data_IF_635124435652
#
_entry.id   IF_635124435652
#
_cell.length_a   1.000
_cell.length_b   1.000
_cell.length_c   1.000
_cell.angle_alpha   90.00
_cell.angle_beta   90.00
_cell.angle_gamma   90.00
#
_symmetry.space_group_name_H-M   'P 1'
#
loop_
_entity.id
_entity.type
_entity.pdbx_description
1 polymer ?
#
# COMPACT_ATOMS: atom_id res chain seq x y z
N UNK A 1 -0.37 -13.91 23.45
CA UNK A 1 0.13 -13.13 24.52
C UNK A 1 0.06 -11.50 24.39
N UNK A 2 0.59 -10.74 24.55
CA UNK A 2 0.46 -9.01 24.46
C UNK A 2 1.76 -8.25 24.48
N UNK A 3 2.42 -8.08 23.59
CA UNK A 3 3.47 -6.80 23.57
C UNK A 3 3.13 -5.50 23.58
N UNK A 4 3.15 -4.81 24.76
CA UNK A 4 3.02 -3.46 24.58
C UNK A 4 4.27 -2.46 24.80
N UNK A 5 4.25 -1.63 23.79
CA UNK A 5 5.56 -0.77 24.22
C UNK A 5 4.78 1.04 23.17
N UNK A 6 5.39 1.86 24.03
CA UNK A 6 4.94 3.68 23.51
C UNK A 6 6.09 3.58 22.13
N UNK A 7 6.64 4.98 22.43
CA UNK A 7 7.50 5.39 21.02
C UNK A 7 8.88 4.40 21.33
N UNK A 8 9.33 4.03 20.25
CA UNK A 8 10.33 3.44 19.81
C UNK A 8 9.97 2.11 20.77
N UNK A 9 8.99 1.19 20.91
CA UNK A 9 8.84 0.13 21.13
C UNK A 9 8.79 -1.15 20.59
N UNK A 10 7.93 -1.72 20.14
CA UNK A 10 8.03 -3.10 19.58
C UNK A 10 8.57 -3.37 18.33
N UNK A 11 10.02 -4.39 18.44
CA UNK A 11 10.64 -4.71 17.42
C UNK A 11 11.29 -3.33 16.58
N UNK A 12 11.45 -2.45 17.53
CA UNK A 12 11.96 -0.59 16.57
C UNK A 12 13.34 -0.57 16.81
N UNK A 13 13.70 -0.04 15.99
CA UNK A 13 15.43 0.94 15.85
C UNK A 13 15.99 2.03 15.34
N UNK A 14 16.53 2.57 16.10
CA UNK A 14 16.77 4.23 15.69
C UNK A 14 18.33 4.05 15.64
N UNK A 15 18.93 3.33 14.72
CA UNK A 15 20.55 2.78 14.91
C UNK A 15 20.10 1.74 15.24
N UNK A 16 21.15 0.66 14.71
CA UNK A 16 21.23 -0.49 14.96
C UNK A 16 20.20 -1.66 14.61
N UNK A 17 19.90 -2.68 15.58
CA UNK A 17 18.91 -3.90 14.54
C UNK A 17 18.12 -4.26 15.98
N UNK A 18 17.13 -4.52 15.41
CA UNK A 18 15.61 -5.14 16.72
C UNK A 18 15.44 -6.58 15.49
N UNK A 19 14.80 -7.40 16.50
CA UNK A 19 14.52 -8.59 16.23
C UNK A 19 13.05 -8.69 17.53
N UNK A 20 12.18 -9.55 17.18
CA UNK A 20 11.10 -9.98 17.78
C UNK A 20 10.42 -11.13 17.03
N UNK A 21 10.56 -12.27 17.32
CA UNK A 21 10.06 -13.61 16.85
C UNK A 21 9.17 -14.53 17.81
N UNK A 22 7.85 -14.19 17.29
CA UNK A 22 6.60 -14.79 18.16
C UNK A 22 6.47 -16.34 17.20
N UNK A 23 6.40 -17.37 18.07
CA UNK A 23 5.63 -19.13 17.25
C UNK A 23 4.60 -18.92 17.56
N UNK A 24 3.95 -18.79 18.00
CA UNK A 24 2.64 -19.25 18.82
C UNK A 24 1.51 -18.38 19.69
N UNK A 25 0.51 -18.48 19.32
CA UNK A 25 -0.46 -17.76 20.01
C UNK A 25 -1.71 -16.85 19.47
N UNK A 26 -3.02 -16.59 20.07
CA UNK A 26 -3.23 -14.97 19.52
C UNK A 26 -2.78 -14.56 20.44
N UNK A 27 -2.04 -13.14 19.94
CA UNK A 27 -0.83 -11.93 19.89
C UNK A 27 -1.61 -10.60 19.86
N UNK A 28 -1.41 -9.53 20.89
CA UNK A 28 -1.85 -8.58 20.77
C UNK A 28 -0.31 -7.44 20.97
N UNK A 29 -0.31 -7.00 19.42
CA UNK A 29 0.70 -6.08 19.71
C UNK A 29 0.00 -4.79 19.83
N UNK A 30 0.62 -3.93 21.12
CA UNK A 30 0.78 -2.92 20.84
C UNK A 30 1.41 -1.63 21.07
N UNK A 31 1.24 -0.43 20.27
CA UNK A 31 2.09 0.48 20.50
C UNK A 31 1.98 2.09 19.82
N UNK A 32 2.39 2.99 20.51
CA UNK A 32 2.45 4.38 19.48
C UNK A 32 3.06 4.73 18.58
N UNK A 33 4.70 5.05 18.11
CA UNK A 33 4.99 5.44 17.10
C UNK A 33 6.40 4.79 17.25
N UNK A 34 6.98 4.61 15.97
CA UNK A 34 7.94 3.45 15.51
C UNK A 34 8.40 2.44 16.67
N UNK A 35 7.14 1.49 16.04
CA UNK A 35 7.21 0.19 17.17
C UNK A 35 6.49 -1.13 15.77
N UNK A 36 6.45 -2.02 15.64
CA UNK A 36 5.94 -3.43 15.42
C UNK A 36 6.62 -3.12 14.10
N UNK A 37 7.88 -3.33 14.23
CA UNK A 37 9.28 -4.15 12.99
C UNK A 37 9.17 -2.43 11.95
N UNK A 38 9.72 -1.35 13.11
CA UNK A 38 10.10 0.09 12.24
C UNK A 38 11.44 0.90 12.71
N UNK A 39 11.95 1.14 11.41
CA UNK A 39 13.27 1.50 11.66
C UNK A 39 13.56 2.85 11.01
N UNK A 40 14.51 3.33 11.77
CA UNK A 40 15.77 4.73 11.21
C UNK A 40 16.68 4.06 11.15
N UNK A 41 17.95 4.43 10.08
CA UNK A 41 19.18 4.26 10.01
C UNK A 41 19.37 2.73 10.35
N UNK A 42 19.02 2.02 10.42
CA UNK A 42 19.09 0.52 11.42
C UNK A 42 18.26 -0.78 10.57
N UNK A 43 18.04 -1.53 11.66
CA UNK A 43 17.18 -2.98 10.61
C UNK A 43 16.44 -3.15 11.93
N UNK A 44 15.05 -3.61 11.34
CA UNK A 44 14.04 -3.86 12.15
C UNK A 44 13.12 -5.31 11.79
N UNK A 45 12.97 -6.02 12.67
CA UNK A 45 12.50 -7.25 11.94
C UNK A 45 11.42 -7.65 13.19
N UNK A 46 10.14 -7.91 13.00
CA UNK A 46 9.02 -8.62 14.09
C UNK A 46 8.57 -10.04 12.67
N UNK A 47 8.97 -11.01 13.13
CA UNK A 47 7.92 -12.13 12.84
C UNK A 47 7.01 -12.78 13.93
N UNK A 48 6.24 -12.68 13.75
CA UNK A 48 5.02 -14.09 13.75
C UNK A 48 4.73 -15.13 12.73
N UNK A 49 4.65 -16.44 13.37
CA UNK A 49 4.44 -17.82 13.26
C UNK A 49 3.06 -18.58 13.22
N UNK A 50 2.48 -18.12 14.07
CA UNK A 50 1.33 -18.42 14.32
C UNK A 50 0.59 -17.73 15.24
N UNK A 51 -0.98 -17.52 14.72
CA UNK A 51 -2.10 -17.27 15.86
C UNK A 51 -2.82 -16.37 14.92
N UNK A 52 -4.10 -16.20 15.44
CA UNK A 52 -4.59 -14.71 14.96
C UNK A 52 -4.80 -13.41 16.08
N UNK A 53 -4.19 -12.15 15.20
CA UNK A 53 -3.06 -11.48 15.65
C UNK A 53 -4.19 -9.95 15.59
N UNK A 54 -3.90 -8.98 16.77
CA UNK A 54 -4.20 -7.64 16.68
C UNK A 54 -2.63 -6.83 16.44
N UNK A 55 -2.27 -6.28 15.39
CA UNK A 55 -1.24 -5.15 15.38
C UNK A 55 -1.95 -3.70 15.25
N UNK A 56 -1.89 -3.55 16.47
CA UNK A 56 -2.33 -1.91 16.53
C UNK A 56 -1.13 -0.57 16.94
N UNK A 57 -1.16 0.35 16.32
CA UNK A 57 -0.26 1.55 16.57
C UNK A 57 -0.44 2.68 15.94
N UNK A 58 -0.27 3.97 16.09
CA UNK A 58 -0.54 5.07 16.01
C UNK A 58 0.22 5.57 14.47
N UNK A 59 1.14 5.39 14.75
CA UNK A 59 1.64 5.82 12.81
C UNK A 59 3.17 5.55 12.87
N UNK A 60 4.28 4.99 12.18
CA UNK A 60 5.09 4.98 11.77
C UNK A 60 5.71 3.19 12.04
N UNK A 61 4.67 2.41 11.55
CA UNK A 61 4.86 0.91 12.60
C UNK A 61 4.42 0.26 10.93
N UNK A 62 4.72 -1.20 11.44
CA UNK A 62 3.96 -2.33 11.08
C UNK A 62 5.23 -2.44 9.98
N UNK A 63 6.50 -2.17 9.97
CA UNK A 63 7.30 -2.29 8.57
C UNK A 63 7.60 -1.05 8.08
N UNK A 64 7.75 -0.30 8.82
CA UNK A 64 7.84 0.95 8.57
C UNK A 64 9.80 1.04 8.59
N UNK A 65 9.72 1.67 7.27
CA UNK A 65 11.42 1.92 6.81
C UNK A 65 11.50 3.65 6.95
N UNK A 66 12.39 4.23 7.74
CA UNK A 66 12.85 5.48 7.72
C UNK A 66 14.52 5.71 6.73
N UNK A 67 15.11 6.94 6.77
CA UNK A 67 16.57 6.98 5.87
C UNK A 67 17.13 6.02 6.13
N UNK A 68 17.59 5.03 5.05
CA UNK A 68 18.60 3.87 5.50
C UNK A 68 18.39 3.00 5.87
N UNK A 69 17.30 2.66 6.34
CA UNK A 69 16.62 0.92 6.87
C UNK A 69 16.33 0.41 6.24
N UNK A 70 16.23 -1.25 7.06
CA UNK A 70 15.06 -2.30 6.24
C UNK A 70 14.05 -1.93 7.60
N UNK A 71 13.44 -2.75 7.26
CA UNK A 71 12.37 -3.05 8.26
C UNK A 71 11.08 -3.60 7.93
N UNK A 72 10.70 -5.04 8.59
CA UNK A 72 9.88 -5.79 8.12
C UNK A 72 9.12 -6.01 8.91
N UNK A 73 7.73 -6.28 9.04
CA UNK A 73 7.03 -7.20 9.71
C UNK A 73 6.85 -8.82 8.28
N UNK A 74 6.76 -9.89 8.91
CA UNK A 74 6.21 -11.43 8.52
C UNK A 74 5.33 -11.50 9.52
N UNK A 75 3.93 -12.07 9.11
CA UNK A 75 3.28 -13.21 9.58
C UNK A 75 3.04 -14.14 8.31
N UNK A 76 2.91 -15.28 9.03
CA UNK A 76 3.01 -16.52 8.33
C UNK A 76 1.39 -17.16 8.31
N UNK A 77 1.07 -16.87 9.55
CA UNK A 77 -0.37 -18.06 9.55
C UNK A 77 -1.42 -17.12 10.80
N UNK A 78 -2.44 -16.97 10.34
CA UNK A 78 -3.56 -16.66 11.16
C UNK A 78 -5.03 -15.75 10.13
N UNK A 79 -5.65 -15.07 10.94
CA UNK A 79 -6.50 -14.20 10.48
C UNK A 79 -6.56 -12.87 11.50
N UNK A 80 -5.61 -11.67 10.54
CA UNK A 80 -5.18 -10.74 11.56
C UNK A 80 -5.43 -9.23 11.25
N UNK A 81 -5.55 -8.88 12.31
CA UNK A 81 -5.68 -7.22 12.40
C UNK A 81 -5.20 -6.41 12.19
N UNK A 82 -4.58 -5.72 11.15
CA UNK A 82 -3.88 -4.60 11.34
C UNK A 82 -4.24 -3.40 11.16
N UNK A 83 -3.90 -2.03 12.31
CA UNK A 83 -4.34 -0.81 12.68
C UNK A 83 -3.97 -0.18 12.87
N UNK A 84 -3.80 0.86 11.86
CA UNK A 84 -3.02 2.35 11.72
C UNK A 84 -3.72 3.81 11.81
N UNK A 85 -5.46 3.74 11.94
CA UNK A 85 -6.01 4.95 11.63
C UNK A 85 -6.74 5.58 12.85
N UNK A 86 -6.93 5.42 13.98
CA UNK A 86 -7.37 5.68 15.01
C UNK A 86 -7.02 6.95 15.70
N UNK A 87 -5.46 7.49 15.84
CA UNK A 87 -5.13 8.16 16.79
C UNK A 87 -4.11 9.65 16.38
N UNK A 88 -3.67 9.88 15.12
CA UNK A 88 -2.80 10.65 14.60
C UNK A 88 -3.84 11.23 13.71
N UNK A 89 -4.43 12.72 13.49
CA UNK A 89 -5.11 13.37 12.30
C UNK A 89 -4.65 13.61 11.58
N UNK A 90 -4.91 13.13 10.25
CA UNK A 90 -4.64 13.95 9.12
C UNK A 90 -3.84 15.17 8.99
N UNK A 91 -2.54 15.42 9.03
CA UNK A 91 -1.92 16.37 8.33
C UNK A 91 -2.68 17.40 6.64
N UNK A 92 -3.43 16.79 6.31
CA UNK A 92 -4.66 17.20 5.14
C UNK A 92 -5.65 17.90 5.98
N UNK A 93 -6.30 18.09 7.37
CA UNK A 93 -6.93 18.38 8.31
C UNK A 93 -8.43 17.83 7.58
N UNK A 94 -8.19 16.77 7.06
CA UNK A 94 -9.96 16.04 7.23
C UNK A 94 -10.11 15.42 7.83
N UNK A 95 -11.62 15.94 8.38
CA UNK A 95 -12.00 15.17 9.60
C UNK A 95 -12.04 14.10 9.64
N UNK A 96 -12.11 12.95 10.90
CA UNK A 96 -12.07 11.40 10.73
C UNK A 96 -11.08 10.78 9.87
N UNK A 97 -10.53 11.75 9.26
CA UNK A 97 -9.28 11.15 8.68
C UNK A 97 -7.25 10.98 9.10
N UNK A 98 -6.68 9.66 9.41
CA UNK A 98 -5.90 9.89 10.43
C UNK A 98 -4.89 9.44 9.42
N UNK A 99 -3.28 9.67 10.12
CA UNK A 99 -2.21 9.33 9.53
C UNK A 99 -2.11 8.16 9.76
N UNK A 100 -1.59 7.02 8.73
CA UNK A 100 -0.75 5.42 9.00
C UNK A 100 0.22 5.08 9.21
N UNK A 101 1.14 5.58 8.19
CA UNK A 101 2.54 5.66 7.67
C UNK A 101 3.12 4.42 8.42
N UNK A 102 2.07 3.45 7.56
CA UNK A 102 2.31 1.96 8.02
C UNK A 102 2.40 0.81 7.06
N UNK A 103 2.12 -0.54 7.47
CA UNK A 103 2.06 -1.60 6.75
C UNK A 103 2.82 -1.65 5.38
N UNK A 104 4.19 -1.65 5.74
CA UNK A 104 5.34 -1.66 4.83
C UNK A 104 5.77 -0.22 3.88
N UNK A 105 6.31 0.61 4.74
CA UNK A 105 6.79 1.75 4.22
C UNK A 105 7.44 2.03 4.38
N UNK A 106 8.40 2.38 2.81
CA UNK A 106 9.35 3.22 2.56
C UNK A 106 9.65 4.59 2.99
N UNK A 107 10.45 5.32 3.70
CA UNK A 107 9.93 7.08 3.25
C UNK A 107 11.64 7.53 3.82
N UNK A 108 11.48 8.37 2.89
CA UNK A 108 12.36 9.55 3.23
C UNK A 108 12.72 11.01 3.75
N UNK A 109 13.51 11.28 4.27
CA UNK A 109 13.27 12.97 4.54
C UNK A 109 13.81 13.56 3.70
N UNK A 110 12.78 14.68 3.20
CA UNK A 110 12.83 15.28 1.95
C UNK A 110 13.67 16.63 2.40
N UNK A 111 14.77 16.52 1.21
CA UNK A 111 15.81 17.38 1.27
C UNK A 111 17.35 16.93 2.61
N UNK A 112 17.12 15.80 2.88
CA UNK A 112 17.93 15.65 3.72
C UNK A 112 18.39 14.21 3.50
N UNK A 113 17.43 13.10 3.22
CA UNK A 113 17.88 11.98 3.05
C UNK A 113 16.98 10.83 2.42
N UNK A 114 17.58 10.45 1.43
CA UNK A 114 16.65 9.36 0.89
C UNK A 114 15.97 8.26 1.86
N UNK A 115 14.56 7.50 1.29
CA UNK A 115 13.96 6.46 1.92
C UNK A 115 14.60 4.99 2.51
N UNK A 116 14.07 4.21 3.00
CA UNK A 116 14.66 2.71 3.76
C UNK A 116 13.85 1.97 2.49
N UNK A 117 14.07 0.62 3.19
CA UNK A 117 12.93 -0.57 2.21
C UNK A 117 12.18 -0.96 3.71
N UNK A 118 10.69 -0.65 3.74
CA UNK A 118 9.47 -0.93 4.64
C UNK A 118 8.78 -2.41 3.76
N UNK A 119 8.32 -3.36 4.89
CA UNK A 119 8.07 -4.53 3.79
C UNK A 119 6.76 -5.06 5.13
N UNK A 120 5.55 -5.34 4.73
CA UNK A 120 4.71 -6.52 5.31
C UNK A 120 4.61 -7.45 4.26
N UNK A 121 4.95 -8.62 5.18
CA UNK A 121 4.78 -10.15 4.07
C UNK A 121 4.05 -10.71 5.80
N UNK A 122 2.77 -11.09 4.61
CA UNK A 122 1.60 -11.86 4.80
C UNK A 122 1.50 -13.26 4.27
N UNK A 123 1.66 -14.67 4.77
CA UNK A 123 1.00 -15.68 4.25
C UNK A 123 0.04 -16.69 3.88
N UNK A 124 -0.53 -16.45 5.27
CA UNK A 124 -1.92 -17.22 5.11
C UNK A 124 -2.64 -16.66 6.41
N UNK A 125 -4.05 -16.23 5.87
CA UNK A 125 -5.08 -15.93 6.29
C UNK A 125 -6.21 -15.40 5.87
N UNK A 126 -7.26 -14.15 6.65
CA UNK A 126 -8.17 -13.77 5.89
C UNK A 126 -8.08 -12.38 6.76
N UNK A 127 -7.71 -11.44 6.02
CA UNK A 127 -6.66 -10.06 6.98
C UNK A 127 -7.43 -9.27 6.51
N UNK A 128 -7.43 -8.34 7.97
CA UNK A 128 -7.89 -6.88 7.64
C UNK A 128 -6.83 -6.40 7.71
N UNK A 129 -6.80 -5.30 6.58
CA UNK A 129 -5.76 -4.33 6.69
C UNK A 129 -6.20 -2.91 7.05
N UNK A 130 -6.61 -2.41 8.05
CA UNK A 130 -7.08 -0.73 8.07
C UNK A 130 -6.31 0.05 8.65
N UNK A 131 -5.94 1.10 7.53
CA UNK A 131 -4.97 1.87 7.68
C UNK A 131 -5.52 3.38 7.49
N UNK A 132 -4.60 4.73 7.85
CA UNK A 132 -4.91 6.26 7.69
C UNK A 132 -4.05 6.40 6.64
N UNK A 133 -3.58 7.66 6.28
CA UNK A 133 -2.78 8.26 5.21
C UNK A 133 -1.31 6.99 5.31
N UNK A 134 -1.07 7.23 3.73
CA UNK A 134 0.26 6.87 3.96
C UNK A 134 0.56 5.30 4.25
N UNK A 135 -0.13 4.45 3.69
CA UNK A 135 0.08 2.96 4.25
C UNK A 135 -0.12 2.04 3.40
N UNK A 136 -0.16 0.47 3.22
CA UNK A 136 -0.09 -0.53 2.14
C UNK A 136 0.86 -0.44 1.68
N UNK A 137 2.40 -0.93 1.60
CA UNK A 137 3.02 -0.72 0.67
C UNK A 137 3.30 0.21 0.05
N UNK A 138 3.36 1.37 0.99
CA UNK A 138 3.72 3.13 -0.08
C UNK A 138 5.42 3.53 0.27
N UNK A 139 5.56 3.75 -0.69
CA UNK A 139 6.78 4.35 -0.57
C UNK A 139 6.64 6.37 -0.56
N UNK A 140 7.77 6.76 -0.27
CA UNK A 140 7.64 8.13 0.10
C UNK A 140 8.59 8.74 0.10
N UNK A 141 9.33 9.54 -0.72
CA UNK A 141 10.82 10.37 -0.88
C UNK A 141 12.27 9.17 -1.24
N UNK A 142 11.89 8.52 -2.44
CA UNK A 142 13.13 7.73 -2.57
C UNK A 142 13.28 7.02 -1.19
N UNK A 143 12.21 6.56 -0.81
CA UNK A 143 12.12 5.06 -0.31
C UNK A 143 11.44 3.78 -0.85
N UNK A 144 11.19 2.81 -0.93
CA UNK A 144 10.28 1.39 -1.32
C UNK A 144 9.48 0.82 -0.45
N UNK A 145 8.10 1.02 -0.45
CA UNK A 145 7.38 0.35 0.36
C UNK A 145 6.87 -1.23 -0.84
N UNK A 146 6.68 -1.81 0.37
CA UNK A 146 6.06 -2.91 -0.02
C UNK A 146 4.69 -3.87 0.99
N UNK A 147 4.03 -4.09 0.59
CA UNK A 147 3.12 -5.41 0.94
C UNK A 147 3.08 -6.74 0.13
N UNK A 148 3.22 -8.11 0.76
CA UNK A 148 2.91 -8.95 -0.19
C UNK A 148 1.60 -9.72 1.01
N UNK A 149 0.43 -10.03 0.10
CA UNK A 149 -0.50 -10.73 1.10
C UNK A 149 0.02 -12.43 -0.18
N UNK A 150 -0.42 -13.31 0.23
CA UNK A 150 -0.48 -15.03 -0.48
C UNK A 150 -1.53 -15.68 -0.50
N UNK A 151 -2.35 -15.46 0.40
CA UNK A 151 -3.47 -16.09 0.60
C UNK A 151 -4.59 -15.50 1.43
N UNK A 152 -5.91 -15.71 0.93
CA UNK A 152 -7.34 -15.73 1.64
C UNK A 152 -7.35 -14.39 1.40
N UNK A 153 -9.42 -14.39 1.65
CA UNK A 153 -10.35 -13.34 1.24
C UNK A 153 -9.75 -12.40 2.13
N UNK A 154 -8.84 -11.37 1.69
CA UNK A 154 -8.82 -10.09 1.99
C UNK A 154 -9.11 -8.63 2.51
N UNK A 155 -9.09 -7.87 3.51
CA UNK A 155 -9.67 -6.61 3.24
C UNK A 155 -9.13 -5.43 3.42
N UNK A 156 -8.32 -4.89 2.27
CA UNK A 156 -7.52 -3.40 2.57
C UNK A 156 -8.43 -2.91 2.46
N UNK A 157 -8.22 -1.66 3.44
CA UNK A 157 -9.31 0.14 4.59
C UNK A 157 -8.02 1.03 4.27
N UNK A 158 -7.79 1.28 3.01
CA UNK A 158 -7.40 3.11 3.54
C UNK A 158 -7.54 4.53 2.52
N UNK A 159 -6.97 5.69 3.51
CA UNK A 159 -7.44 6.93 3.25
C UNK A 159 -7.09 7.43 1.84
N UNK A 160 -5.54 8.03 2.04
CA UNK A 160 -4.86 8.71 0.99
C UNK A 160 -3.62 8.48 0.80
N UNK A 161 -3.22 8.10 -0.65
CA UNK A 161 -1.78 7.72 -0.60
C UNK A 161 -1.60 6.27 0.24
N UNK A 162 -2.35 5.21 -0.83
CA UNK A 162 -2.56 3.94 0.12
C UNK A 162 -2.29 2.74 -1.19
N UNK A 163 -2.48 1.91 -0.65
CA UNK A 163 -2.21 0.10 -1.40
C UNK A 163 -1.39 0.56 -2.76
N UNK A 164 -0.07 0.09 -2.35
CA UNK A 164 1.14 0.79 -3.43
C UNK A 164 1.42 1.94 -4.07
N UNK A 165 0.43 2.79 -3.72
CA UNK A 165 0.64 4.22 -4.00
C UNK A 165 2.20 4.48 -4.09
N UNK A 166 2.72 5.52 -4.55
CA UNK A 166 3.83 6.37 -4.49
C UNK A 166 3.95 7.62 -5.06
N UNK A 167 5.17 8.63 -3.73
CA UNK A 167 5.23 9.93 -4.13
C UNK A 167 6.84 10.23 -4.30
N UNK A 168 7.24 11.02 -5.27
CA UNK A 168 8.26 11.80 -4.94
C UNK A 168 9.72 10.59 -5.27
N UNK A 169 9.78 10.48 -6.65
CA UNK A 169 11.17 9.38 -6.77
C UNK A 169 11.06 8.14 -5.63
N UNK A 170 10.25 7.58 -5.27
CA UNK A 170 9.66 6.57 -4.10
C UNK A 170 9.03 5.41 -5.22
N UNK A 171 9.04 4.03 -5.04
CA UNK A 171 8.72 3.21 -5.29
C UNK A 171 7.48 2.39 -3.92
N UNK A 172 6.56 1.99 -4.56
CA UNK A 172 5.30 1.40 -3.69
C UNK A 172 5.07 0.08 -4.57
N UNK A 173 4.75 -0.49 -3.64
CA UNK A 173 4.77 -2.22 -4.45
C UNK A 173 3.42 -2.88 -3.47
N UNK A 174 2.53 -3.25 -3.82
CA UNK A 174 1.76 -4.45 -3.12
C UNK A 174 1.27 -5.35 -4.03
N UNK A 175 1.47 -6.80 -3.85
CA UNK A 175 1.37 -8.35 -4.47
C UNK A 175 0.12 -8.75 -3.61
N UNK A 176 -0.99 -9.07 -4.22
CA UNK A 176 -1.49 -10.19 -3.37
C UNK A 176 -2.03 -11.27 -4.43
N UNK A 177 -1.85 -12.68 -4.35
CA UNK A 177 -1.74 -14.17 -4.87
C UNK A 177 -3.00 -15.01 -5.44
N UNK A 178 -4.21 -14.96 -4.04
CA UNK A 178 -5.18 -15.78 -3.66
C UNK A 178 -6.34 -14.86 -3.07
N UNK A 179 -7.37 -14.70 -3.46
CA UNK A 179 -8.14 -14.27 -1.94
C UNK A 179 -9.36 -13.54 -2.95
N UNK A 180 -10.40 -14.09 -2.59
CA UNK A 180 -11.77 -12.88 -3.02
C UNK A 180 -11.51 -11.27 -2.44
N UNK A 181 -10.91 -10.50 -2.80
CA UNK A 181 -10.44 -9.39 -2.15
C UNK A 181 -11.17 -8.25 -2.07
N UNK A 182 -10.91 -7.56 -1.25
CA UNK A 182 -11.83 -5.89 -1.03
C UNK A 182 -10.72 -5.09 -0.89
N UNK A 183 -10.48 -4.34 -1.56
CA UNK A 183 -10.03 -3.02 -1.64
C UNK A 183 -10.69 -1.34 -1.78
N UNK A 184 -10.43 -0.75 -0.71
CA UNK A 184 -10.91 0.22 -0.41
C UNK A 184 -10.01 1.95 0.04
N UNK A 185 -10.21 2.96 -1.37
CA UNK A 185 -9.40 3.63 -0.68
C UNK A 185 -10.28 4.94 -0.81
N UNK A 186 -10.62 5.79 -0.11
CA UNK A 186 -11.55 6.78 0.60
C UNK A 186 -11.25 8.13 -0.12
N UNK A 187 -9.94 8.31 -0.82
CA UNK A 187 -9.93 10.18 -0.87
C UNK A 187 -9.07 10.05 -2.04
N UNK A 188 -7.56 10.08 -2.24
CA UNK A 188 -7.20 10.05 -3.47
C UNK A 188 -5.37 9.62 -3.88
N UNK A 189 -5.28 8.99 -4.69
CA UNK A 189 -3.53 8.25 -4.80
C UNK A 189 -3.83 6.85 -3.94
N UNK A 190 -4.75 5.75 -4.46
CA UNK A 190 -4.30 4.52 -3.64
C UNK A 190 -4.53 3.61 -5.28
N UNK A 191 -4.35 2.21 -4.51
CA UNK A 191 -4.73 1.01 -5.60
C UNK A 191 -3.65 1.22 -6.84
N UNK A 192 -2.09 1.23 -7.13
CA UNK A 192 -0.91 1.60 -7.65
C UNK A 192 -1.23 2.71 -8.15
N UNK A 193 -1.62 3.96 -7.33
CA UNK A 193 -1.43 5.40 -7.65
C UNK A 193 -0.53 6.01 -8.01
N UNK A 194 0.50 6.59 -8.95
CA UNK A 194 1.94 7.34 -8.55
C UNK A 194 1.55 8.68 -8.87
N UNK A 195 2.35 9.48 -8.37
CA UNK A 195 2.43 10.85 -7.99
C UNK A 195 4.17 11.20 -8.16
N UNK A 196 4.50 12.09 -8.74
CA UNK A 196 5.89 13.14 -8.91
C UNK A 196 7.11 12.15 -9.04
N UNK A 197 7.62 11.69 -10.28
CA UNK A 197 8.18 11.03 -11.22
C UNK A 197 8.84 9.41 -9.82
N UNK A 198 7.28 9.16 -9.18
CA UNK A 198 7.35 7.82 -8.69
C UNK A 198 7.07 6.34 -9.14
N UNK A 199 7.32 5.08 -8.90
CA UNK A 199 6.74 4.31 -9.42
C UNK A 199 5.49 3.51 -8.39
N UNK A 200 4.50 3.17 -9.14
CA UNK A 200 3.46 2.20 -8.00
C UNK A 200 2.85 1.22 -9.22
N UNK A 201 2.92 0.31 -8.25
CA UNK A 201 2.67 -0.95 -8.52
C UNK A 201 1.53 -2.13 -7.86
N UNK A 202 0.45 -2.32 -8.12
CA UNK A 202 -0.10 -3.52 -7.33
C UNK A 202 -0.60 -4.33 -8.36
N UNK A 203 -0.46 -5.66 -8.00
CA UNK A 203 -0.47 -6.64 -8.35
C UNK A 203 -1.66 -7.65 -7.76
N UNK A 204 -2.63 -8.37 -8.21
CA UNK A 204 -3.41 -9.14 -7.84
C UNK A 204 -3.57 -10.29 -8.71
N UNK A 205 -3.59 -11.58 -8.80
CA UNK A 205 -3.17 -12.52 -9.04
C UNK A 205 -4.69 -13.53 -9.70
N UNK A 206 -5.44 -13.74 -8.07
CA UNK A 206 -6.62 -14.45 -8.63
C UNK A 206 -7.74 -13.93 -7.55
N UNK A 207 -8.85 -14.16 -7.89
CA UNK A 207 -9.87 -13.96 -6.93
C UNK A 207 -11.08 -13.52 -7.43
N UNK A 208 -12.43 -13.28 -6.84
CA UNK A 208 -13.06 -12.26 -6.79
C UNK A 208 -13.38 -10.61 -6.71
N UNK A 209 -12.61 -10.00 -7.02
CA UNK A 209 -12.24 -8.55 -6.56
C UNK A 209 -12.73 -7.57 -6.62
N UNK A 210 -12.96 -6.49 -5.32
CA UNK A 210 -13.87 -5.51 -5.51
C UNK A 210 -12.73 -4.04 -4.79
N UNK A 211 -12.69 -3.11 -6.25
CA UNK A 211 -11.86 -2.29 -6.53
C UNK A 211 -12.54 -0.65 -5.96
N UNK A 212 -12.47 -0.26 -5.00
CA UNK A 212 -13.25 1.05 -4.72
C UNK A 212 -12.30 1.84 -4.59
N UNK A 213 -12.38 2.61 -5.09
CA UNK A 213 -11.36 3.97 -5.36
C UNK A 213 -11.61 5.42 -5.40
N UNK A 214 -11.05 6.32 -5.19
CA UNK A 214 -11.20 7.40 -5.37
C UNK A 214 -10.54 8.32 -6.38
N UNK A 215 -10.25 9.69 -6.21
CA UNK A 215 -9.49 10.37 -7.09
C UNK A 215 -7.48 9.59 -7.35
N UNK A 216 -7.78 9.85 -8.46
CA UNK A 216 -6.40 8.72 -9.17
C UNK A 216 -5.91 7.31 -8.17
N UNK A 217 -6.47 6.50 -9.19
CA UNK A 217 -6.57 5.11 -8.53
C UNK A 217 -6.29 4.25 -9.42
N UNK A 218 -6.14 2.93 -9.12
CA UNK A 218 -6.69 2.02 -10.35
C UNK A 218 -5.47 1.97 -11.14
N UNK A 219 -4.47 1.98 -10.86
CA UNK A 219 -3.04 2.28 -11.45
C UNK A 219 -2.59 3.33 -12.42
N UNK A 220 -3.62 4.89 -11.82
CA UNK A 220 -3.40 6.04 -12.62
C UNK A 220 -2.57 6.73 -12.07
N UNK A 221 -1.58 7.51 -12.82
CA UNK A 221 -0.28 8.22 -12.88
C UNK A 221 -0.30 9.77 -12.80
N UNK A 222 0.21 10.75 -11.93
CA UNK A 222 0.34 12.17 -11.91
C UNK A 222 1.98 12.59 -12.11
N UNK A 223 1.86 13.72 -12.80
CA UNK A 223 3.45 14.15 -12.49
C UNK A 223 4.63 13.32 -12.91
N UNK A 224 4.38 13.20 -13.35
CA UNK A 224 5.41 11.95 -14.30
C UNK A 224 5.79 10.41 -13.35
N UNK A 225 4.66 10.32 -13.15
CA UNK A 225 5.04 9.07 -12.60
C UNK A 225 4.17 7.84 -13.58
N UNK A 226 4.58 6.50 -13.02
CA UNK A 226 4.61 4.98 -13.24
C UNK A 226 3.59 4.76 -12.69
N UNK A 227 2.64 4.02 -12.92
CA UNK A 227 1.52 3.48 -12.55
C UNK A 227 0.99 2.53 -13.12
N UNK A 228 1.25 0.84 -12.47
CA UNK A 228 0.56 0.24 -12.76
C UNK A 228 -0.62 -0.51 -11.94
N UNK A 229 -1.82 -0.95 -12.54
CA UNK A 229 -2.55 -2.24 -11.67
C UNK A 229 -2.80 -3.67 -12.36
N UNK A 230 -1.70 -4.47 -12.25
CA UNK A 230 -2.31 -6.23 -13.06
C UNK A 230 -3.44 -6.82 -11.80
N UNK A 231 -4.25 -7.08 -12.49
CA UNK A 231 -5.05 -8.00 -11.88
C UNK A 231 -5.29 -9.59 -13.01
N UNK A 232 -5.26 -10.49 -12.26
CA UNK A 232 -5.45 -11.76 -12.23
C UNK A 232 -6.52 -12.48 -13.00
N UNK A 233 -7.10 -13.53 -12.73
CA UNK A 233 -8.23 -14.17 -13.10
C UNK A 233 -9.41 -14.24 -11.91
N UNK A 234 -10.26 -13.73 -12.58
CA UNK A 234 -11.53 -13.20 -11.72
C UNK A 234 -12.69 -13.18 -12.20
N UNK A 235 -13.62 -12.73 -11.42
CA UNK A 235 -14.82 -11.71 -11.87
C UNK A 235 -15.16 -10.47 -11.24
N UNK A 236 -14.16 -9.21 -11.96
CA UNK A 236 -13.73 -8.18 -11.32
C UNK A 236 -14.87 -6.92 -11.04
N UNK A 237 -14.96 -6.25 -9.75
CA UNK A 237 -15.48 -4.86 -10.07
C UNK A 237 -14.37 -3.85 -9.44
N UNK A 238 -14.89 -2.72 -10.78
CA UNK A 238 -13.99 -1.53 -10.46
C UNK A 238 -14.57 -0.23 -10.62
N UNK A 239 -14.41 -0.10 -9.39
CA UNK A 239 -15.14 1.76 -8.90
C UNK A 239 -14.36 3.12 -8.76
N UNK A 240 -14.12 3.79 -9.81
CA UNK A 240 -13.80 4.92 -9.29
C UNK A 240 -13.82 6.29 -10.08
N UNK A 241 -14.20 7.23 -9.55
CA UNK A 241 -14.65 8.49 -10.28
C UNK A 241 -13.78 9.03 -10.98
N UNK A 242 -12.25 8.72 -10.97
CA UNK A 242 -11.14 9.25 -11.67
C UNK A 242 -9.80 8.16 -11.70
N UNK A 243 -9.90 6.71 -12.24
CA UNK A 243 -8.83 6.42 -12.12
C UNK A 243 -8.84 5.23 -13.58
N UNK A 244 -8.40 4.12 -12.92
CA UNK A 244 -8.43 3.12 -14.11
C UNK A 244 -7.85 3.66 -15.43
N UNK A 245 -6.54 3.17 -14.76
CA UNK A 245 -5.31 3.92 -16.03
C UNK A 245 -5.61 5.16 -16.53
N UNK A 246 -5.53 6.19 -15.83
CA UNK A 246 -5.75 7.81 -15.94
C UNK A 246 -4.51 8.66 -16.24
N UNK A 247 -3.89 8.76 -17.03
CA UNK A 247 -2.88 9.48 -17.02
C UNK A 247 -2.92 11.07 -16.83
N UNK A 248 -2.92 11.41 -15.18
CA UNK A 248 -3.42 12.64 -14.87
C UNK A 248 -2.44 13.72 -15.22
N UNK A 249 -2.66 14.84 -14.69
CA UNK A 249 -1.81 16.23 -14.98
C UNK A 249 -0.48 16.09 -14.92
N UNK A 250 0.48 16.53 -15.47
CA UNK A 250 1.70 16.77 -15.55
C UNK A 250 2.20 18.18 -15.56
N UNK A 251 1.24 19.01 -14.63
CA UNK A 251 1.58 20.75 -14.73
C UNK A 251 2.83 20.88 -12.90
N UNK A 252 2.98 19.99 -12.31
CA UNK A 252 4.20 19.93 -11.45
C UNK A 252 5.32 20.09 -11.44
N UNK A 253 5.87 21.28 -10.76
CA UNK A 253 6.86 21.78 -11.09
C UNK A 253 7.27 22.73 -12.47
N UNK A 254 6.20 22.95 -13.34
CA UNK A 254 6.75 23.23 -14.51
C UNK A 254 6.60 22.22 -15.30
N UNK A 255 6.87 20.99 -15.43
CA UNK A 255 6.84 19.93 -16.17
C UNK A 255 7.79 19.31 -16.39
N UNK A 256 8.04 18.44 -16.41
CA UNK A 256 9.11 17.44 -17.18
C UNK A 256 9.63 17.15 -18.00
N UNK A 257 8.79 17.94 -19.17
CA UNK A 257 8.46 17.05 -20.79
C UNK A 257 8.65 15.84 -20.93
N UNK A 258 7.98 14.99 -19.96
CA UNK A 258 7.69 13.38 -19.82
C UNK A 258 6.15 13.68 -19.41
N UNK A 259 5.71 12.50 -19.92
CA UNK A 259 4.46 11.88 -20.37
C UNK A 259 4.18 11.14 -18.22
N UNK A 260 2.69 10.85 -18.51
CA UNK A 260 2.59 9.83 -17.20
C UNK A 260 2.54 8.46 -17.96
N UNK A 261 2.64 7.54 -17.56
CA UNK A 261 2.10 6.01 -17.63
C UNK A 261 1.63 5.90 -16.71
N UNK A 262 0.67 4.86 -16.94
CA UNK A 262 -0.91 4.54 -16.39
C UNK A 262 -1.54 3.46 -16.96
N UNK A 263 -1.49 2.62 -16.40
CA UNK A 263 -1.28 0.74 -16.77
C UNK A 263 -2.68 -0.06 -16.14
N UNK A 264 -3.62 -0.01 -16.47
CA UNK A 264 -4.62 -1.64 -16.00
C UNK A 264 -4.70 -2.61 -16.83
N UNK A 265 -4.45 -3.85 -16.36
CA UNK A 265 -4.69 -4.97 -17.34
C UNK A 265 -5.48 -5.57 -16.11
N UNK A 266 -6.36 -6.37 -16.63
CA UNK A 266 -7.16 -7.16 -16.47
C UNK A 266 -7.02 -8.74 -16.90
N UNK A 267 -6.88 -10.22 -16.68
CA UNK A 267 -6.89 -10.80 -17.27
C UNK A 267 -7.91 -12.38 -17.19
N UNK A 268 -8.41 -11.96 -17.97
CA UNK A 268 -9.71 -13.33 -17.75
C UNK A 268 -10.68 -12.70 -17.01
N UNK A 269 -11.98 -13.28 -17.17
CA UNK A 269 -13.07 -12.89 -16.17
C UNK A 269 -14.27 -12.41 -17.28
N UNK A 270 -15.37 -11.66 -16.19
CA UNK A 270 -16.93 -11.04 -16.83
C UNK A 270 -16.53 -9.60 -15.64
N UNK A 271 -16.03 -8.57 -16.18
CA UNK A 271 -15.40 -7.35 -15.40
C UNK A 271 -16.66 -6.59 -15.55
N UNK A 272 -16.91 -5.45 -14.42
CA UNK A 272 -17.72 -4.54 -14.48
C UNK A 272 -16.95 -3.45 -14.01
N UNK A 273 -16.62 -2.06 -14.84
CA UNK A 273 -15.59 -0.87 -14.95
C UNK A 273 -17.12 0.50 -14.79
N UNK A 274 -17.26 0.96 -13.73
CA UNK A 274 -17.87 2.63 -14.18
C UNK A 274 -16.93 3.71 -14.84
N UNK A 275 -16.09 3.17 -15.57
CA UNK A 275 -15.41 4.51 -16.27
C UNK A 275 -16.04 4.45 -17.85
N UNK A 276 -16.33 5.73 -18.50
CA UNK A 276 -16.67 5.47 -19.64
C UNK A 276 -15.58 5.08 -20.67
N UNK A 277 -15.80 4.64 -21.49
CA UNK A 277 -14.52 3.58 -22.43
C UNK A 277 -14.00 2.70 -21.58
N UNK A 278 -14.18 2.50 -20.36
CA UNK A 278 -13.94 0.66 -20.04
C UNK A 278 -14.93 -0.20 -20.03
N UNK A 279 -14.92 -1.36 -20.00
CA UNK A 279 -15.81 -2.11 -20.25
C UNK A 279 -15.28 -3.95 -20.56
N UNK A 280 -15.21 -4.67 -20.39
CA UNK A 280 -15.39 -6.27 -20.65
C UNK A 280 -14.61 -6.46 -21.88
N UNK A 281 -13.60 -6.96 -21.58
CA UNK A 281 -12.79 -7.32 -23.17
C UNK A 281 -12.35 -6.08 -24.01
N UNK A 282 -12.14 -4.86 -23.34
CA UNK A 282 -11.75 -4.04 -24.80
C UNK A 282 -10.47 -3.58 -24.11
N UNK A 283 -9.57 -3.21 -25.27
CA UNK A 283 -8.35 -1.96 -24.93
C UNK A 283 -8.71 -0.69 -25.22
N UNK A 284 -7.64 -0.11 -24.10
CA UNK A 284 -8.17 1.11 -24.56
C UNK A 284 -6.86 2.52 -24.19
N UNK A 285 -6.65 2.86 -25.54
CA UNK A 285 -5.40 3.74 -25.40
C UNK A 285 -5.64 5.25 -25.20
N UNK A 286 -5.49 6.11 -24.12
CA UNK A 286 -5.39 7.23 -23.69
C UNK A 286 -4.47 7.93 -24.49
N UNK A 287 -4.80 9.53 -24.98
CA UNK A 287 -3.89 10.56 -25.04
C UNK A 287 -2.84 11.09 -24.38
N UNK A 288 -2.55 10.20 -23.15
CA UNK A 288 -1.67 10.78 -22.02
C UNK A 288 -0.91 9.23 -21.57
N UNK A 289 -0.69 8.22 -22.32
CA UNK A 289 -0.43 6.96 -22.39
C UNK A 289 -0.84 6.39 -21.07
N UNK A 290 -2.17 6.37 -21.06
CA UNK A 290 -2.77 5.55 -20.62
C UNK A 290 -3.48 4.21 -21.15
N UNK A 291 -3.20 2.88 -20.87
CA UNK A 291 -3.02 2.11 -21.33
C UNK A 291 -4.55 1.25 -20.23
N UNK A 292 -5.75 1.00 -20.78
CA UNK A 292 -6.32 -0.06 -20.04
C UNK A 292 -6.29 -1.12 -20.79
N UNK A 293 -6.25 -2.47 -20.57
CA UNK A 293 -6.46 -3.31 -21.55
C UNK A 293 -7.69 -4.50 -20.52
N UNK A 294 -8.26 -5.05 -20.49
CA UNK A 294 -9.20 -6.61 -19.80
C UNK A 294 -9.12 -7.16 -21.45
N UNK A 295 -8.59 -8.47 -20.92
CA UNK A 295 -8.46 -9.89 -22.19
C UNK A 295 -9.40 -10.78 -21.59
N UNK A 296 -9.72 -11.00 -22.79
CA UNK A 296 -11.05 -12.12 -22.77
C UNK A 296 -10.35 -13.31 -21.92
#
# INVERSE_FOLDING_TARGET
>A
DVYEGGTLGVASAFGGAALLLDREGDDIYLGDVMTQGSAMFGVALLHDMKGSDLYSAARFAQGFAGPRAIAAVVDSKGNDHYVTDRSRPSVYGTEGVYEGWAQGVGCGLRGFAAGGIGLLLDEEGHDRYQAGNFSQGVGYFFGLGGLVDRRGDDHYRATRYSQASSAHQAIGVLVDEEGDDAYEGQITANQGASWDASVAILVDLKGNDTYRGAGLSQGASAMNGFAALFDGKGDDVYRSPSGQADGGSTRYWGGRDAPNVAILIDEAGHDDYDREGRADGVEFLGSRIGLFRDAE
#
